data_IF_119764911074
#
_entry.id   IF_119764911074
#
_cell.length_a   1.000
_cell.length_b   1.000
_cell.length_c   1.000
_cell.angle_alpha   90.00
_cell.angle_beta   90.00
_cell.angle_gamma   90.00
#
_symmetry.space_group_name_H-M   'P 1'
#
loop_
_entity.id
_entity.type
_entity.pdbx_description
1 polymer ?
#
# COMPACT_ATOMS: atom_id res chain seq x y z
N UNK A 1 -26.96 -11.81 14.18
CA UNK A 1 -27.15 -12.56 15.16
C UNK A 1 -25.58 -11.89 15.96
N UNK A 2 -26.21 -11.02 17.34
CA UNK A 2 -24.88 -10.88 17.99
C UNK A 2 -24.12 -12.36 18.99
N UNK A 3 -23.53 -12.75 18.31
CA UNK A 3 -22.82 -14.04 18.78
C UNK A 3 -21.03 -13.69 19.26
N UNK A 4 -20.51 -13.76 20.25
CA UNK A 4 -19.87 -13.15 20.76
C UNK A 4 -18.24 -13.97 20.49
N UNK A 5 -17.30 -13.84 19.85
CA UNK A 5 -16.12 -14.41 19.17
C UNK A 5 -15.92 -15.77 20.38
N UNK A 6 -15.77 -16.84 20.05
CA UNK A 6 -14.89 -17.85 20.63
C UNK A 6 -13.42 -17.53 21.19
N UNK A 7 -12.84 -16.50 20.68
CA UNK A 7 -11.67 -16.48 21.18
C UNK A 7 -11.28 -15.02 21.39
N UNK A 8 -10.22 -15.11 21.85
CA UNK A 8 -9.94 -13.92 23.68
C UNK A 8 -9.78 -12.74 22.85
N UNK A 9 -10.79 -11.63 23.64
CA UNK A 9 -10.80 -10.60 23.18
C UNK A 9 -9.60 -9.77 23.45
N UNK A 10 -9.04 -9.11 22.59
CA UNK A 10 -7.31 -7.89 22.61
C UNK A 10 -7.75 -6.51 22.57
N UNK A 11 -7.10 -5.91 23.16
CA UNK A 11 -7.05 -4.12 22.98
C UNK A 11 -6.78 -3.86 21.52
N UNK A 12 -7.06 -2.65 20.58
CA UNK A 12 -6.87 -2.07 19.68
C UNK A 12 -5.87 -1.36 20.20
N UNK A 13 -4.55 -0.55 19.29
CA UNK A 13 -3.53 -0.02 20.02
C UNK A 13 -4.26 1.23 18.85
N UNK A 14 -3.86 2.42 19.63
CA UNK A 14 -4.39 3.68 19.13
C UNK A 14 -3.13 4.11 18.61
N UNK A 15 -2.71 3.85 17.50
CA UNK A 15 -1.78 4.19 16.48
C UNK A 15 -1.93 4.24 14.99
N UNK A 16 -1.25 4.57 14.03
CA UNK A 16 -2.07 4.60 12.78
C UNK A 16 -1.23 3.37 12.22
N UNK A 17 -1.01 3.31 11.36
CA UNK A 17 -0.86 1.94 10.47
C UNK A 17 1.05 2.03 10.39
N UNK A 18 1.50 2.86 10.07
CA UNK A 18 3.19 3.64 10.23
C UNK A 18 3.41 2.86 11.37
N UNK A 19 3.12 3.89 12.56
CA UNK A 19 3.36 3.54 14.19
C UNK A 19 3.31 2.00 14.07
N UNK A 20 2.25 1.95 13.68
CA UNK A 20 1.92 0.10 14.28
C UNK A 20 2.31 -0.63 13.38
N UNK A 21 3.38 -0.44 12.72
CA UNK A 21 4.22 -0.91 11.49
C UNK A 21 5.79 -0.88 11.73
N UNK A 22 6.17 -0.13 12.73
CA UNK A 22 7.48 0.06 12.68
C UNK A 22 7.83 1.04 14.12
N UNK A 23 7.12 1.40 14.46
CA UNK A 23 7.44 2.16 16.13
C UNK A 23 6.77 1.89 16.90
N UNK A 24 6.05 0.99 16.92
CA UNK A 24 5.11 0.50 18.25
C UNK A 24 6.05 -1.10 18.67
N UNK A 25 6.51 -1.12 19.72
CA UNK A 25 6.79 -2.21 20.54
C UNK A 25 6.32 -3.34 20.70
N UNK A 26 6.75 -4.43 19.47
CA UNK A 26 6.08 -5.74 19.31
C UNK A 26 7.34 -7.05 19.76
N UNK A 27 6.90 -7.48 20.32
CA UNK A 27 7.56 -9.00 20.39
C UNK A 27 7.87 -9.64 19.64
N UNK A 28 9.45 -9.93 19.75
CA UNK A 28 10.03 -10.46 18.30
C UNK A 28 9.95 -9.74 17.39
N UNK A 29 10.07 -8.00 17.52
CA UNK A 29 10.67 -7.61 16.65
C UNK A 29 11.16 -7.98 15.68
N UNK A 30 10.98 -7.62 14.26
CA UNK A 30 12.17 -8.25 13.26
C UNK A 30 13.36 -7.37 13.44
N UNK A 31 14.78 -8.33 12.99
CA UNK A 31 15.75 -8.11 13.00
C UNK A 31 15.71 -7.05 11.65
N UNK A 32 16.55 -5.68 11.85
CA UNK A 32 16.38 -4.79 11.00
C UNK A 32 16.71 -5.40 9.15
N UNK A 33 17.80 -6.62 9.37
CA UNK A 33 18.25 -7.64 8.54
C UNK A 33 16.88 -8.49 8.14
N UNK A 34 16.45 -8.97 8.70
CA UNK A 34 15.42 -9.61 8.45
C UNK A 34 14.84 -9.22 7.20
N UNK A 35 14.53 -10.24 5.73
CA UNK A 35 13.78 -10.31 4.67
C UNK A 35 12.50 -10.15 4.98
N UNK A 36 11.60 -9.42 4.25
CA UNK A 36 10.14 -9.53 5.00
C UNK A 36 9.24 -9.41 3.24
N UNK A 37 10.04 -8.93 2.56
CA UNK A 37 9.96 -9.43 0.46
C UNK A 37 10.78 -9.90 0.28
N UNK A 38 10.20 -10.97 -0.70
CA UNK A 38 11.27 -11.42 -1.64
C UNK A 38 10.00 -11.92 -3.45
N UNK A 39 11.09 -11.27 -3.98
CA UNK A 39 9.93 -11.43 -5.67
C UNK A 39 10.46 -13.31 -5.32
N UNK A 40 9.86 -14.13 -6.19
CA UNK A 40 9.64 -15.51 -6.40
C UNK A 40 11.04 -15.77 -7.05
N UNK A 41 11.31 -15.39 -8.02
CA UNK A 41 12.62 -15.41 -8.86
C UNK A 41 14.19 -14.93 -8.09
N UNK A 42 13.63 -14.62 -6.67
CA UNK A 42 15.00 -14.56 -5.76
C UNK A 42 15.59 -12.95 -6.13
N UNK A 43 15.13 -12.39 -6.76
CA UNK A 43 15.84 -11.21 -8.16
C UNK A 43 15.91 -9.99 -7.17
N UNK A 44 14.78 -9.95 -6.39
CA UNK A 44 14.81 -8.67 -5.78
C UNK A 44 14.15 -8.98 -4.00
N UNK A 45 14.55 -8.19 -3.10
CA UNK A 45 14.03 -8.44 -1.89
C UNK A 45 14.16 -7.22 -0.88
N UNK A 46 12.89 -7.09 0.02
CA UNK A 46 13.08 -6.33 0.86
C UNK A 46 13.85 -6.33 2.53
N UNK A 47 14.45 -5.97 3.11
CA UNK A 47 14.66 -6.29 4.73
C UNK A 47 13.35 -5.74 5.59
N UNK A 48 13.49 -5.56 6.67
CA UNK A 48 12.55 -4.93 7.57
C UNK A 48 13.17 -3.11 7.28
N UNK A 49 14.48 -3.33 7.30
CA UNK A 49 15.17 -1.51 7.27
C UNK A 49 15.18 -1.24 5.84
N UNK A 50 15.12 -2.13 4.66
CA UNK A 50 14.77 -1.75 3.25
C UNK A 50 13.17 -1.06 3.40
N UNK A 51 12.43 -1.72 3.87
CA UNK A 51 11.41 -1.43 4.13
C UNK A 51 10.78 -0.18 4.18
N UNK A 52 11.04 -0.28 5.80
CA UNK A 52 10.94 1.45 6.58
C UNK A 52 11.66 2.45 6.03
N UNK A 53 12.73 2.39 5.28
CA UNK A 53 14.01 3.55 4.90
C UNK A 53 13.42 3.90 3.24
N UNK A 54 12.85 2.90 2.71
CA UNK A 54 12.48 2.80 1.45
C UNK A 54 10.96 3.90 1.08
N UNK A 55 9.93 3.37 2.27
CA UNK A 55 8.86 3.99 2.23
C UNK A 55 9.06 5.53 2.89
N UNK A 56 9.62 5.89 3.67
CA UNK A 56 10.04 6.93 4.40
C UNK A 56 10.62 8.03 3.21
N UNK A 57 11.47 7.22 2.56
CA UNK A 57 12.12 8.00 0.96
C UNK A 57 11.23 8.47 0.18
N UNK A 58 10.37 7.37 -0.17
CA UNK A 58 9.01 7.70 -0.87
C UNK A 58 8.05 8.22 -0.53
N UNK A 59 7.59 8.58 0.44
CA UNK A 59 6.60 9.55 1.34
C UNK A 59 7.35 11.01 1.30
N UNK A 60 8.30 10.97 1.35
CA UNK A 60 9.34 12.71 1.43
C UNK A 60 9.01 12.93 -0.09
N UNK A 61 9.52 11.82 -0.94
CA UNK A 61 9.60 12.61 -2.56
C UNK A 61 7.79 12.49 -2.79
N UNK A 62 6.94 12.28 -2.46
CA UNK A 62 5.46 12.75 -2.39
C UNK A 62 5.44 14.20 -2.05
N UNK A 63 5.60 14.35 -1.01
CA UNK A 63 5.35 15.94 -0.69
C UNK A 63 6.31 16.70 -1.30
N UNK A 64 7.65 16.76 -1.24
CA UNK A 64 8.14 17.52 -2.55
C UNK A 64 7.97 17.57 -3.98
N UNK A 65 7.60 16.89 -4.50
CA UNK A 65 7.29 16.04 -6.48
C UNK A 65 6.14 17.16 -6.34
N UNK A 66 4.77 16.53 -5.60
CA UNK A 66 3.59 16.79 -5.85
C UNK A 66 3.04 17.13 -4.61
N UNK A 67 3.38 17.91 -3.68
CA UNK A 67 2.87 18.67 -2.85
C UNK A 67 1.74 17.96 -2.05
N UNK A 68 2.39 16.91 -1.24
CA UNK A 68 1.38 16.09 -1.14
C UNK A 68 1.19 15.95 0.26
N UNK A 69 -0.37 16.25 0.37
CA UNK A 69 -0.82 16.70 1.55
C UNK A 69 -1.79 15.44 2.19
N UNK A 70 -2.10 15.42 3.63
CA UNK A 70 -3.07 14.26 4.62
C UNK A 70 -4.25 14.54 3.65
N UNK A 71 -4.69 12.96 3.15
CA UNK A 71 -6.05 12.96 2.43
C UNK A 71 -5.40 12.80 1.12
N UNK A 72 -4.58 13.35 0.28
CA UNK A 72 -4.41 12.28 -0.49
C UNK A 72 -4.46 11.07 -1.06
N UNK A 73 -4.95 10.86 -2.39
CA UNK A 73 -5.22 9.09 -2.83
C UNK A 73 -4.12 9.13 -4.03
N UNK A 74 -3.13 7.68 -3.41
CA UNK A 74 -2.56 7.33 -4.09
C UNK A 74 -3.01 5.95 -5.05
N UNK A 75 -3.25 5.98 -6.37
CA UNK A 75 -4.06 4.59 -7.06
C UNK A 75 -2.57 3.92 -7.29
N UNK A 76 -2.58 2.30 -6.52
CA UNK A 76 -1.61 1.24 -6.80
C UNK A 76 -2.29 0.41 -8.01
N UNK A 77 -2.16 0.27 -9.49
CA UNK A 77 -2.11 -0.27 -10.47
C UNK A 77 -1.12 -1.53 -10.82
N UNK A 78 -0.97 -2.46 -10.08
CA UNK A 78 0.00 -3.44 -10.78
C UNK A 78 -0.47 -4.65 -9.96
N UNK A 79 0.23 -5.75 -10.78
CA UNK A 79 0.36 -6.63 -9.81
C UNK A 79 1.16 -6.80 -8.96
N UNK A 80 0.96 -8.08 -7.79
CA UNK A 80 2.05 -8.11 -6.52
C UNK A 80 3.08 -8.14 -7.50
N UNK A 81 3.81 -7.27 -6.46
CA UNK A 81 5.70 -7.11 -6.64
C UNK A 81 5.89 -6.80 -5.04
N UNK A 82 7.09 -7.20 -4.94
CA UNK A 82 7.99 -6.83 -3.62
C UNK A 82 8.13 -4.81 -3.44
N UNK A 83 7.97 -4.08 -4.49
CA UNK A 83 7.74 -2.78 -4.43
C UNK A 83 6.50 -2.74 -3.55
N UNK A 84 5.70 -3.12 -3.50
CA UNK A 84 4.24 -3.07 -2.94
C UNK A 84 3.95 -1.59 -1.28
N UNK A 85 5.11 -2.84 -0.95
CA UNK A 85 5.21 -2.82 0.70
C UNK A 85 5.75 -1.19 0.71
N UNK A 86 6.59 -1.01 0.26
CA UNK A 86 7.51 0.56 0.63
C UNK A 86 6.28 1.56 -0.19
N UNK A 87 5.90 1.04 -1.35
CA UNK A 87 5.05 2.26 -1.52
C UNK A 87 3.57 2.65 -0.97
N UNK A 88 3.15 1.81 -0.51
CA UNK A 88 2.10 1.60 0.57
C UNK A 88 2.73 2.07 1.72
N UNK A 89 3.51 1.97 2.78
CA UNK A 89 3.69 2.30 3.54
C UNK A 89 4.38 3.76 3.43
N UNK A 90 4.70 4.27 2.62
CA UNK A 90 5.27 5.79 2.36
C UNK A 90 4.10 6.71 1.56
N UNK A 91 3.08 6.07 1.25
CA UNK A 91 1.90 6.87 0.92
C UNK A 91 1.50 7.38 2.27
N UNK A 92 1.12 6.32 2.91
CA UNK A 92 1.09 6.34 4.34
C UNK A 92 1.75 7.29 5.16
N UNK A 93 2.45 7.30 5.29
CA UNK A 93 3.67 8.00 6.09
C UNK A 93 3.42 9.23 5.45
N UNK A 94 3.08 9.58 4.80
CA UNK A 94 2.87 10.90 3.71
C UNK A 94 1.66 11.30 4.13
N UNK A 95 0.81 10.49 4.80
CA UNK A 95 -0.79 11.21 4.99
C UNK A 95 -1.94 10.54 4.25
N UNK A 96 -1.03 10.22 2.74
CA UNK A 96 -1.95 9.80 1.79
C UNK A 96 -3.07 8.28 2.04
N UNK A 97 -3.93 8.06 0.99
CA UNK A 97 -4.82 7.04 1.26
C UNK A 97 -4.35 6.09 -0.27
N UNK A 98 -4.71 4.81 0.16
CA UNK A 98 -4.42 3.76 -0.89
C UNK A 98 -5.55 3.43 -1.79
N UNK A 99 -5.37 3.78 -2.87
CA UNK A 99 -6.51 3.23 -3.71
C UNK A 99 -6.29 2.17 -4.82
N UNK A 100 -6.38 0.88 -4.12
CA UNK A 100 -5.77 -0.43 -5.01
C UNK A 100 -6.51 -0.81 -6.36
N UNK A 101 -5.80 -0.84 -7.35
CA UNK A 101 -6.45 -1.11 -8.65
C UNK A 101 -6.54 -2.71 -9.38
N UNK A 102 -7.41 -3.22 -9.44
CA UNK A 102 -7.53 -4.30 -10.57
C UNK A 102 -6.72 -4.10 -11.80
N UNK A 103 -5.35 -4.97 -11.79
CA UNK A 103 -4.36 -4.54 -13.03
C UNK A 103 -5.12 -4.94 -14.35
N UNK A 104 -6.39 -5.57 -13.92
CA UNK A 104 -7.26 -5.83 -15.27
C UNK A 104 -8.04 -5.07 -15.74
N UNK A 105 -8.36 -4.09 -15.14
CA UNK A 105 -8.82 -2.78 -15.65
C UNK A 105 -8.39 -2.80 -17.08
N UNK A 106 -9.37 -1.47 -17.65
CA UNK A 106 -9.43 -1.29 -19.07
C UNK A 106 -9.24 0.07 -18.61
N UNK A 107 -8.77 1.30 -19.62
CA UNK A 107 -8.43 2.49 -19.28
C UNK A 107 -9.65 3.18 -18.92
N UNK A 108 -10.94 3.22 -19.46
CA UNK A 108 -12.10 3.71 -18.94
C UNK A 108 -12.78 3.47 -17.35
N UNK A 109 -12.39 1.73 -16.74
CA UNK A 109 -12.56 1.49 -15.40
C UNK A 109 -11.57 1.92 -14.64
N UNK A 110 -10.40 2.16 -14.79
CA UNK A 110 -9.13 2.50 -14.29
C UNK A 110 -9.88 4.21 -13.98
N UNK A 111 -9.50 4.48 -15.50
CA UNK A 111 -10.49 6.48 -15.17
C UNK A 111 -11.61 6.59 -14.63
N UNK A 112 -12.64 5.85 -14.04
CA UNK A 112 -13.78 5.91 -13.44
C UNK A 112 -13.37 6.04 -12.01
N UNK A 113 -12.51 4.38 -11.60
CA UNK A 113 -12.00 4.41 -10.17
C UNK A 113 -11.39 6.02 -9.76
N UNK A 114 -10.22 6.16 -10.48
CA UNK A 114 -9.56 7.48 -10.31
C UNK A 114 -10.13 8.95 -9.99
N UNK A 115 -11.13 8.95 -10.76
CA UNK A 115 -12.05 10.05 -10.79
C UNK A 115 -12.75 9.73 -9.12
N UNK A 116 -13.60 8.73 -9.60
CA UNK A 116 -14.34 8.41 -8.30
C UNK A 116 -13.03 8.27 -6.70
N UNK A 117 -11.97 8.06 -6.53
CA UNK A 117 -11.45 7.98 -5.05
C UNK A 117 -10.58 9.41 -5.24
N UNK A 118 -10.82 10.43 -6.34
CA UNK A 118 -10.03 11.90 -6.37
C UNK A 118 -8.75 11.42 -6.49
N UNK A 119 -7.86 10.37 -6.94
CA UNK A 119 -6.63 9.91 -7.00
C UNK A 119 -5.57 11.17 -7.58
N UNK A 120 -4.73 11.35 -7.06
CA UNK A 120 -3.40 12.71 -7.21
C UNK A 120 -2.25 11.87 -8.30
N UNK A 121 -2.28 10.74 -7.73
CA UNK A 121 -1.20 10.13 -8.84
C UNK A 121 -0.90 8.59 -8.82
N UNK A 122 -0.60 7.59 -9.60
CA UNK A 122 -0.81 6.52 -10.32
C UNK A 122 0.91 5.33 -10.19
N UNK A 123 0.54 4.52 -9.09
CA UNK A 123 2.10 3.41 -9.24
C UNK A 123 1.04 2.74 -10.34
N UNK A 124 2.31 2.14 -10.96
CA UNK A 124 1.91 1.27 -11.93
C UNK A 124 2.91 0.37 -12.28
N UNK A 125 3.21 -0.68 -13.07
CA UNK A 125 4.38 -1.34 -13.83
C UNK A 125 4.34 -0.88 -15.55
N UNK A 126 5.81 -1.14 -15.91
CA UNK A 126 6.24 -1.11 -17.15
C UNK A 126 4.56 -2.30 -18.05
N UNK A 127 4.25 -2.94 -17.64
CA UNK A 127 3.55 -3.64 -19.38
C UNK A 127 1.74 -3.40 -18.67
N UNK A 128 1.55 -2.32 -17.92
CA UNK A 128 0.70 -1.50 -17.62
C UNK A 128 0.43 -0.15 -17.79
N UNK A 129 1.53 0.32 -18.24
CA UNK A 129 1.64 1.62 -18.43
C UNK A 129 0.52 2.64 -19.33
N UNK A 130 0.96 1.57 -20.84
CA UNK A 130 -0.29 2.40 -21.66
C UNK A 130 -1.61 2.62 -21.09
N UNK A 131 -2.20 1.77 -20.29
CA UNK A 131 -3.33 2.08 -19.87
C UNK A 131 -3.76 2.76 -18.52
N UNK A 132 -2.46 2.60 -17.93
CA UNK A 132 -2.42 3.87 -16.70
C UNK A 132 -2.38 5.45 -17.09
N UNK A 133 -1.32 5.61 -18.47
CA UNK A 133 -1.53 6.62 -19.39
C UNK A 133 -2.91 7.17 -20.11
N UNK A 134 -3.61 6.12 -20.17
CA UNK A 134 -4.72 6.53 -21.12
C UNK A 134 -5.83 6.89 -19.97
N UNK A 135 -6.42 6.25 -18.53
CA UNK A 135 -6.84 6.25 -17.48
C UNK A 135 -6.72 7.75 -16.92
N UNK A 136 -5.04 8.23 -16.52
CA UNK A 136 -4.46 8.86 -16.31
C UNK A 136 -4.95 10.04 -17.08
N UNK A 137 -5.26 10.18 -18.28
CA UNK A 137 -5.33 11.37 -19.20
C UNK A 137 -7.44 11.67 -18.97
N UNK A 138 -7.90 10.30 -19.19
CA UNK A 138 -9.11 10.57 -18.93
C UNK A 138 -10.01 11.25 -17.27
N UNK A 139 -8.94 10.80 -16.34
CA UNK A 139 -8.88 11.03 -15.28
C UNK A 139 -8.80 12.82 -14.93
N UNK A 140 -7.90 13.52 -15.67
CA UNK A 140 -7.39 14.73 -15.85
C UNK A 140 -5.80 14.71 -14.50
N UNK A 141 -5.51 13.39 -14.34
CA UNK A 141 -3.84 13.31 -13.46
C UNK A 141 -3.03 13.67 -14.59
N UNK A 142 -2.30 14.00 -14.42
CA UNK A 142 -0.97 14.36 -15.40
C UNK A 142 0.06 13.07 -15.42
N UNK A 143 0.57 12.87 -16.37
CA UNK A 143 1.80 11.98 -16.89
C UNK A 143 2.93 11.64 -16.01
N UNK A 144 3.18 12.71 -15.35
CA UNK A 144 4.31 13.18 -14.67
C UNK A 144 4.04 12.68 -13.15
N UNK A 145 3.11 12.37 -12.78
CA UNK A 145 2.53 11.77 -11.62
C UNK A 145 2.10 10.63 -11.42
N UNK A 146 2.46 10.12 -12.80
CA UNK A 146 2.47 8.57 -12.72
C UNK A 146 4.10 7.94 -12.15
N UNK A 147 3.96 6.69 -11.31
CA UNK A 147 5.19 6.26 -10.87
C UNK A 147 5.54 4.77 -11.48
N UNK A 148 6.75 4.66 -11.54
CA UNK A 148 6.66 2.63 -11.96
C UNK A 148 7.65 2.10 -11.21
N UNK A 149 7.19 1.05 -11.18
CA UNK A 149 7.54 0.44 -10.17
C UNK A 149 7.92 -1.25 -10.48
N UNK A 150 9.08 -1.87 -10.01
CA UNK A 150 9.57 -3.01 -10.84
C UNK A 150 10.96 -3.10 -11.50
N UNK A 151 10.61 -3.60 -13.17
CA UNK A 151 11.92 -3.35 -13.77
C UNK A 151 11.86 -1.77 -14.26
N UNK A 152 13.20 -1.35 -13.97
CA UNK A 152 13.83 -0.32 -14.41
C UNK A 152 13.51 -0.02 -16.03
N UNK A 153 12.80 1.48 -16.34
CA UNK A 153 12.69 1.45 -17.65
C UNK A 153 11.36 2.73 -17.73
N UNK A 154 11.05 4.01 -17.59
CA UNK A 154 10.49 4.98 -17.86
C UNK A 154 10.74 4.85 -19.43
N UNK A 155 9.57 4.47 -20.21
CA UNK A 155 9.69 4.64 -21.65
C UNK A 155 9.95 6.13 -22.25
N UNK A 156 9.42 6.34 -23.68
CA UNK A 156 9.38 8.14 -23.93
C UNK A 156 8.35 8.65 -23.09
N UNK A 157 8.46 8.58 -22.10
CA UNK A 157 7.08 9.17 -21.02
C UNK A 157 7.71 10.00 -19.67
N UNK A 158 7.05 10.81 -18.84
CA UNK A 158 7.08 12.22 -18.53
C UNK A 158 6.89 10.83 -16.66
N UNK A 159 6.68 9.68 -16.88
CA UNK A 159 6.66 8.84 -15.60
C UNK A 159 7.81 8.65 -15.15
N UNK A 160 8.20 8.63 -13.61
CA UNK A 160 9.22 8.25 -13.06
C UNK A 160 9.52 7.13 -12.56
N UNK A 161 10.64 6.11 -12.38
CA UNK A 161 10.54 5.37 -12.34
C UNK A 161 10.91 5.28 -10.26
N UNK A 162 10.22 4.77 -9.14
CA UNK A 162 10.14 5.05 -8.14
C UNK A 162 11.78 4.99 -7.06
N UNK A 163 12.63 4.40 -7.63
CA UNK A 163 14.28 4.48 -7.27
C UNK A 163 14.55 5.89 -7.81
N UNK A 164 14.39 6.46 -8.63
CA UNK A 164 14.83 7.69 -9.24
C UNK A 164 14.08 8.67 -8.16
N UNK A 165 13.15 8.54 -7.94
CA UNK A 165 12.46 9.63 -6.75
C UNK A 165 12.88 9.35 -5.54
N UNK A 166 13.57 8.29 -4.94
CA UNK A 166 14.29 7.93 -3.61
C UNK A 166 15.86 8.76 -3.75
N UNK A 167 16.28 9.24 -4.91
CA UNK A 167 17.11 9.69 -4.31
C UNK A 167 17.27 11.50 -4.28
N UNK A 168 15.99 11.69 -3.91
CA UNK A 168 16.05 13.43 -3.61
C UNK A 168 15.53 13.39 -2.53
N UNK A 169 15.20 13.19 -1.50
CA UNK A 169 14.84 13.31 -0.38
C UNK A 169 15.23 14.92 0.53
N UNK A 170 14.84 15.81 0.89
CA UNK A 170 15.28 16.13 2.26
C UNK A 170 14.22 15.58 3.50
N UNK A 171 15.18 15.69 4.63
CA UNK A 171 14.30 15.17 5.97
C UNK A 171 12.87 15.56 5.93
N UNK A 172 11.56 14.76 6.17
CA UNK A 172 11.03 15.15 6.45
C UNK A 172 10.46 14.03 7.91
N UNK A 173 9.24 14.22 7.93
CA UNK A 173 8.47 13.45 9.59
C UNK A 173 7.24 12.59 9.03
N UNK A 174 7.10 11.60 9.42
CA UNK A 174 5.53 10.78 9.25
C UNK A 174 4.60 12.23 9.52
N UNK A 175 3.35 12.30 9.05
CA UNK A 175 1.76 12.76 8.97
C UNK A 175 1.96 12.15 10.62
N UNK A 176 1.34 13.16 11.45
CA UNK A 176 0.28 12.12 12.61
C UNK A 176 -1.07 11.57 12.04
N UNK A 177 -1.46 10.82 11.85
CA UNK A 177 -2.76 10.60 11.40
C UNK A 177 -4.07 9.95 12.84
N UNK A 178 -4.88 10.53 12.58
CA UNK A 178 -6.32 9.66 13.38
C UNK A 178 -6.35 8.27 13.43
N UNK A 179 -6.14 7.15 13.89
CA UNK A 179 -6.33 6.19 13.72
C UNK A 179 -7.99 5.55 13.44
N UNK A 180 -8.84 6.41 13.91
CA UNK A 180 -10.21 6.23 13.70
C UNK A 180 -11.06 7.11 12.51
N UNK A 181 -10.38 8.07 12.54
CA UNK A 181 -10.97 9.19 11.26
C UNK A 181 -10.79 9.27 10.22
N UNK A 182 -8.68 8.95 10.27
CA UNK A 182 -8.14 9.28 8.72
C UNK A 182 -8.10 7.92 8.16
N UNK A 183 -8.45 7.92 6.79
CA UNK A 183 -8.21 6.72 6.06
C UNK A 183 -7.13 6.24 5.92
N UNK A 184 -6.98 4.97 5.56
CA UNK A 184 -5.60 4.33 5.09
C UNK A 184 -6.02 3.62 3.57
N UNK A 185 -6.94 2.99 3.49
CA UNK A 185 -7.64 2.70 2.15
C UNK A 185 -8.74 2.92 1.65
N UNK A 186 -8.96 2.79 0.10
CA UNK A 186 -10.17 3.19 -0.78
C UNK A 186 -10.30 1.82 -1.48
N UNK A 187 -11.19 0.77 -1.06
CA UNK A 187 -10.96 -0.72 -1.64
C UNK A 187 -12.15 -0.90 -2.29
N UNK A 188 -12.08 -0.63 -3.62
CA UNK A 188 -13.16 -0.52 -4.32
C UNK A 188 -13.67 -2.30 -4.68
N UNK A 189 -15.12 -2.37 -4.39
CA UNK A 189 -15.92 -3.56 -4.86
C UNK A 189 -16.84 -3.32 -5.88
N UNK A 190 -17.20 -4.36 -6.81
CA UNK A 190 -18.28 -4.45 -7.49
C UNK A 190 -19.73 -3.98 -7.32
N UNK A 191 -19.96 -4.35 -5.74
CA UNK A 191 -20.80 -4.52 -5.03
C UNK A 191 -22.29 -5.69 -5.79
N UNK A 192 -23.24 -5.79 -5.51
CA UNK A 192 -23.66 -6.78 -5.92
C UNK A 192 -25.20 -6.24 -7.05
N UNK A 193 -25.56 -4.65 -7.09
CA UNK A 193 -26.38 -4.62 -8.29
C UNK A 193 -25.54 -3.28 -8.82
N UNK A 194 -24.23 -2.63 -9.21
CA UNK A 194 -24.27 -1.38 -9.62
C UNK A 194 -22.37 -0.66 -10.14
N UNK A 195 -22.24 0.52 -9.78
CA UNK A 195 -21.06 0.76 -10.86
C UNK A 195 -19.78 0.59 -9.24
N UNK A 196 -18.91 0.41 -9.33
CA UNK A 196 -18.05 0.02 -8.35
C UNK A 196 -17.46 0.95 -7.51
N UNK A 197 -17.77 1.20 -5.87
CA UNK A 197 -17.92 1.83 -4.83
C UNK A 197 -16.47 1.42 -4.19
N UNK A 198 -15.75 2.92 -3.86
CA UNK A 198 -14.71 2.71 -2.65
C UNK A 198 -15.17 2.32 -1.24
N UNK A 199 -15.15 1.17 -0.95
CA UNK A 199 -14.95 0.93 0.81
C UNK A 199 -13.87 1.99 1.27
N UNK A 200 -14.30 2.92 2.16
CA UNK A 200 -13.57 3.53 3.02
C UNK A 200 -12.59 2.78 4.18
N UNK A 201 -11.71 2.71 4.60
CA UNK A 201 -11.34 1.96 6.03
C UNK A 201 -10.33 2.89 6.62
N UNK A 202 -10.33 2.86 7.63
CA UNK A 202 -9.52 3.58 8.22
C UNK A 202 -8.19 2.87 9.06
N UNK A 203 -7.21 3.38 9.75
CA UNK A 203 -5.75 2.69 9.90
C UNK A 203 -6.19 1.46 11.19
N UNK A 204 -7.27 2.12 11.66
CA UNK A 204 -8.38 1.15 12.78
C UNK A 204 -8.85 -0.16 12.32
N UNK A 205 -9.31 0.18 11.65
CA UNK A 205 -9.84 -0.89 10.62
C UNK A 205 -8.64 -1.98 10.27
N UNK A 206 -7.82 -1.69 9.54
CA UNK A 206 -6.93 -2.55 9.17
C UNK A 206 -6.16 -2.83 10.58
N UNK A 207 -6.09 -2.08 11.37
CA UNK A 207 -5.24 -2.60 12.77
C UNK A 207 -5.82 -3.62 13.03
N UNK A 208 -7.45 -3.42 12.92
CA UNK A 208 -7.95 -4.65 13.93
C UNK A 208 -8.58 -5.71 13.12
N UNK A 209 -8.59 -5.80 11.30
CA UNK A 209 -8.19 -7.03 11.02
C UNK A 209 -6.89 -7.86 11.31
N UNK A 210 -5.69 -7.30 11.24
CA UNK A 210 -4.64 -7.92 11.38
C UNK A 210 -4.69 -8.39 12.64
N UNK A 211 -4.66 -7.67 13.87
CA UNK A 211 -4.93 -8.29 15.48
C UNK A 211 -5.95 -9.69 15.10
N UNK A 212 -7.03 -9.79 14.60
CA UNK A 212 -8.07 -10.65 14.52
C UNK A 212 -7.09 -11.80 14.03
N UNK A 213 -6.43 -11.33 12.83
CA UNK A 213 -6.30 -12.79 12.20
C UNK A 213 -4.94 -13.42 13.12
N UNK A 214 -4.59 -12.49 13.69
CA UNK A 214 -3.11 -13.00 14.44
C UNK A 214 -3.77 -12.94 15.75
N UNK A 215 -4.84 -13.27 16.44
CA UNK A 215 -5.37 -13.78 17.42
C UNK A 215 -5.94 -15.23 17.10
N UNK A 216 -5.94 -15.50 15.73
CA UNK A 216 -6.64 -17.00 15.08
C UNK A 216 -5.66 -17.82 14.74
N UNK A 217 -4.87 -17.39 14.03
CA UNK A 217 -3.70 -18.18 13.26
C UNK A 217 -1.79 -17.57 13.95
N UNK A 218 -1.74 -16.38 14.50
CA UNK A 218 -0.47 -16.40 14.71
C UNK A 218 0.61 -17.41 15.55
N UNK A 219 -0.32 -18.24 16.56
CA UNK A 219 0.48 -19.27 16.87
C UNK A 219 0.85 -20.55 16.07
N UNK A 220 0.17 -20.40 15.00
CA UNK A 220 0.83 -21.17 13.81
C UNK A 220 2.10 -20.69 12.91
N UNK A 221 2.25 -19.91 13.46
CA UNK A 221 3.42 -19.23 12.67
C UNK A 221 4.49 -18.77 13.32
N UNK A 222 5.49 -19.14 13.02
CA UNK A 222 7.08 -18.21 13.64
C UNK A 222 7.76 -17.96 12.46
N UNK A 223 7.86 -16.58 12.58
CA UNK A 223 8.35 -15.78 11.16
C UNK A 223 10.12 -15.85 11.26
N UNK A 224 10.67 -16.71 12.12
CA UNK A 224 12.05 -16.81 12.20
C UNK A 224 12.01 -17.88 11.43
N UNK A 225 11.42 -18.83 10.92
CA UNK A 225 11.77 -20.33 9.92
C UNK A 225 10.36 -20.01 8.98
N UNK A 226 9.55 -18.94 9.22
CA UNK A 226 8.34 -19.29 8.39
C UNK A 226 8.77 -18.70 7.13
N UNK A 227 8.20 -19.01 6.21
CA UNK A 227 8.06 -18.25 4.95
C UNK A 227 6.28 -17.92 4.01
N UNK A 228 5.63 -17.10 4.12
CA UNK A 228 3.86 -17.19 3.55
C UNK A 228 4.62 -16.68 1.72
N UNK A 229 4.10 -17.97 1.41
CA UNK A 229 3.43 -17.72 -0.14
C UNK A 229 2.52 -16.47 -0.35
N UNK A 230 2.99 -15.26 -1.18
CA UNK A 230 1.91 -14.20 -0.98
C UNK A 230 1.15 -14.81 -2.74
N UNK A 231 0.47 -15.44 -2.97
CA UNK A 231 -0.41 -15.72 -4.41
C UNK A 231 -1.54 -14.81 -4.68
N UNK A 232 -1.68 -14.41 -3.14
CA UNK A 232 -3.19 -13.81 -3.00
C UNK A 232 -3.15 -11.88 -3.64
N UNK A 233 -3.90 -11.82 -4.56
CA UNK A 233 -3.51 -10.61 -5.28
C UNK A 233 -4.00 -9.12 -4.15
N UNK A 234 -2.57 -8.41 -4.33
CA UNK A 234 -2.51 -7.16 -3.11
C UNK A 234 -3.30 -6.13 -3.88
N UNK A 235 -3.91 -6.10 -4.72
CA UNK A 235 -5.35 -5.48 -5.10
C UNK A 235 -5.92 -5.42 -4.24
N UNK A 236 -6.44 -6.44 -3.72
CA UNK A 236 -7.64 -7.10 -3.02
C UNK A 236 -7.26 -6.47 -1.25
N UNK A 237 -7.62 -5.95 -0.59
CA UNK A 237 -7.97 -6.22 1.02
C UNK A 237 -7.25 -7.02 1.67
N UNK A 238 -8.21 -8.41 1.18
CA UNK A 238 -7.79 -10.00 1.26
C UNK A 238 -6.53 -10.33 1.18
N UNK A 239 -5.97 -9.92 0.13
CA UNK A 239 -4.49 -10.09 -0.35
C UNK A 239 -2.84 -9.42 0.24
N UNK A 240 -4.19 -8.22 0.85
CA UNK A 240 -3.10 -7.54 1.13
C UNK A 240 -2.77 -7.50 2.79
N UNK A 241 -3.71 -8.17 4.22
CA UNK A 241 -3.36 -7.66 5.33
C UNK A 241 -2.89 -8.96 5.64
N UNK A 242 -3.02 -10.25 4.99
CA UNK A 242 -2.08 -11.39 5.35
C UNK A 242 -0.63 -11.26 5.43
N UNK A 243 -0.06 -10.49 4.80
CA UNK A 243 1.96 -10.34 4.77
C UNK A 243 2.10 -9.30 5.75
N UNK A 244 1.16 -8.56 6.44
CA UNK A 244 1.39 -7.98 7.51
C UNK A 244 2.08 -8.82 8.53
N UNK A 245 1.76 -9.75 9.25
CA UNK A 245 1.33 -10.69 10.08
C UNK A 245 2.32 -11.21 9.89
N UNK A 246 3.03 -11.57 9.33
CA UNK A 246 4.28 -12.25 9.41
C UNK A 246 5.24 -11.77 10.00
#
# INVERSE_FOLDING_TARGET
>A
MPTDSAYDSFDLPNVDLWEFMFDSPRDGQFPEDKVIYRAVDNSRHYTWADVRSTAAAFGSALVERWQWQKGDVMCVFSPNDVDYGPCIYGTLWAGGIIAPANPGYNAKDLAFMLKNAGAKAIVTQKPLLKVALEAAKLAGIKESSIILIGDDGAGNTDATHFKNLLKQTKRSRPYKLDSDNDLAFLAYSSGTTGLPKGVMLSHRNIIADVLGIKSIVGENYNWRNDKILAILPFFHIYGWSYPILA
#
